data_IF_185358682307
#
_entry.id   IF_185358682307
#
_cell.length_a   1.000
_cell.length_b   1.000
_cell.length_c   1.000
_cell.angle_alpha   90.00
_cell.angle_beta   90.00
_cell.angle_gamma   90.00
#
_symmetry.space_group_name_H-M   'P 1'
#
loop_
_entity.id
_entity.type
_entity.pdbx_description
1 polymer ?
#
# COMPACT_ATOMS: atom_id res chain seq x y z
N UNK A 1 14.96 -8.40 6.22
CA UNK A 1 15.67 -8.17 5.17
C UNK A 1 16.82 -8.57 5.38
N UNK A 2 17.25 -9.55 4.67
CA UNK A 2 18.31 -10.18 4.89
C UNK A 2 19.35 -9.96 3.65
N UNK A 3 19.94 -8.80 3.41
CA UNK A 3 20.56 -8.71 2.18
C UNK A 3 21.55 -9.59 1.29
N UNK A 4 21.14 -9.79 0.07
CA UNK A 4 22.16 -10.43 -1.05
C UNK A 4 23.73 -10.38 -0.82
N UNK A 5 24.32 -9.21 0.01
CA UNK A 5 25.47 -9.33 0.76
C UNK A 5 26.31 -9.68 1.68
N UNK A 6 25.02 -10.41 2.26
CA UNK A 6 25.57 -11.49 3.18
C UNK A 6 26.00 -12.88 2.78
N UNK A 7 24.92 -13.44 1.53
CA UNK A 7 25.60 -14.92 0.72
C UNK A 7 26.52 -14.34 -0.09
N UNK A 8 26.84 -13.14 -0.68
CA UNK A 8 28.00 -13.11 -1.50
C UNK A 8 29.52 -13.38 -0.43
N UNK A 9 29.19 -12.77 0.75
CA UNK A 9 30.27 -12.93 2.10
C UNK A 9 30.83 -14.07 2.42
N UNK A 10 29.60 -15.27 2.75
CA UNK A 10 29.69 -16.55 2.94
C UNK A 10 30.15 -17.11 1.58
N UNK A 11 29.95 -16.91 -0.23
CA UNK A 11 30.34 -17.45 -0.86
C UNK A 11 31.83 -17.29 -1.31
N UNK A 12 32.14 -16.08 -0.98
CA UNK A 12 33.77 -15.55 -0.84
C UNK A 12 34.71 -16.24 0.43
N UNK A 13 34.15 -16.72 1.38
CA UNK A 13 35.12 -17.13 2.46
C UNK A 13 34.66 -18.76 2.41
N UNK A 14 34.07 -19.43 1.86
CA UNK A 14 34.20 -20.53 1.36
C UNK A 14 35.10 -20.84 0.16
N UNK A 15 35.30 -20.03 -0.83
CA UNK A 15 36.34 -20.22 -1.95
C UNK A 15 37.78 -19.71 -0.85
N UNK A 16 37.75 -19.10 -0.41
CA UNK A 16 39.23 -18.70 0.51
C UNK A 16 39.76 -19.79 0.84
N UNK A 17 38.47 -20.60 1.95
CA UNK A 17 39.35 -21.69 2.76
C UNK A 17 39.13 -23.01 1.95
N UNK A 18 38.87 -22.80 0.66
CA UNK A 18 38.65 -24.41 -0.17
C UNK A 18 40.29 -24.04 -1.09
N UNK A 19 40.61 -23.12 -0.95
CA UNK A 19 41.85 -22.74 -1.75
C UNK A 19 42.54 -23.03 -1.00
N UNK A 20 42.64 -22.38 0.44
CA UNK A 20 43.92 -22.63 1.80
C UNK A 20 44.07 -23.66 2.22
N UNK A 21 42.97 -24.97 2.13
CA UNK A 21 42.76 -26.27 2.01
C UNK A 21 43.50 -26.89 0.95
N UNK A 22 43.58 -26.70 -0.01
CA UNK A 22 44.09 -26.79 -1.33
C UNK A 22 45.60 -26.79 -1.13
N UNK A 23 45.83 -25.47 -0.72
CA UNK A 23 47.29 -25.35 -0.69
C UNK A 23 48.07 -25.88 0.37
N UNK A 24 47.75 -26.16 1.32
CA UNK A 24 48.04 -27.17 2.62
C UNK A 24 48.12 -28.73 2.28
N UNK A 25 47.47 -29.15 1.39
CA UNK A 25 47.41 -30.62 1.17
C UNK A 25 48.60 -30.14 -0.01
N UNK A 26 49.18 -31.55 0.43
CA UNK A 26 50.15 -32.45 -0.41
C UNK A 26 50.28 -32.56 -2.12
N UNK A 27 52.15 -32.29 -2.17
CA UNK A 27 52.41 -31.82 -3.67
C UNK A 27 51.95 -32.95 -4.71
N UNK A 28 50.67 -33.54 -4.37
CA UNK A 28 50.24 -34.53 -5.96
C UNK A 28 49.47 -33.71 -6.95
N UNK A 29 50.06 -32.96 -7.79
CA UNK A 29 49.85 -31.83 -8.82
C UNK A 29 48.27 -32.54 -9.44
N UNK A 30 47.88 -33.66 -9.53
CA UNK A 30 46.95 -33.90 -10.66
C UNK A 30 45.17 -34.15 -9.97
N UNK A 31 45.82 -34.21 -8.15
CA UNK A 31 44.27 -34.46 -7.40
C UNK A 31 44.09 -32.94 -6.94
N UNK A 32 45.13 -31.66 -7.62
CA UNK A 32 44.35 -30.53 -7.07
C UNK A 32 43.87 -29.77 -8.08
N UNK A 33 43.92 -30.28 -9.19
CA UNK A 33 43.20 -29.64 -10.28
C UNK A 33 41.73 -29.84 -10.30
N UNK A 34 41.16 -31.30 -9.91
CA UNK A 34 40.47 -31.80 -9.62
C UNK A 34 39.26 -30.89 -8.82
N UNK A 35 40.09 -30.79 -7.22
CA UNK A 35 39.40 -30.49 -6.28
C UNK A 35 39.27 -28.71 -6.55
N UNK A 36 40.37 -27.68 -7.16
CA UNK A 36 39.72 -26.37 -7.61
C UNK A 36 38.66 -26.68 -8.38
N UNK A 37 38.46 -27.11 -9.53
CA UNK A 37 37.51 -27.74 -10.51
C UNK A 37 36.24 -27.60 -10.02
N UNK A 38 36.03 -28.76 -8.83
CA UNK A 38 35.12 -28.79 -8.38
C UNK A 38 34.67 -27.66 -7.75
N UNK A 39 35.17 -26.87 -7.10
CA UNK A 39 35.08 -25.57 -6.04
C UNK A 39 34.97 -24.45 -6.98
N UNK A 40 35.47 -24.43 -7.96
CA UNK A 40 35.29 -23.42 -9.24
C UNK A 40 33.30 -23.85 -9.38
N UNK A 41 33.03 -24.86 -9.82
CA UNK A 41 31.58 -25.15 -10.31
C UNK A 41 30.82 -24.81 -9.16
N UNK A 42 30.77 -25.28 -8.21
CA UNK A 42 29.94 -24.66 -6.97
C UNK A 42 29.73 -23.63 -6.80
N UNK A 43 30.87 -22.88 -6.61
CA UNK A 43 30.80 -21.29 -6.98
C UNK A 43 29.75 -21.13 -7.77
N UNK A 44 30.23 -21.12 -9.03
CA UNK A 44 29.78 -20.78 -10.33
C UNK A 44 28.18 -21.00 -10.03
N UNK A 45 27.92 -21.97 -9.98
CA UNK A 45 26.15 -22.52 -9.86
C UNK A 45 25.59 -21.67 -8.48
N UNK A 46 26.31 -21.83 -7.35
CA UNK A 46 25.91 -20.80 -6.25
C UNK A 46 25.86 -19.34 -6.40
N UNK A 47 26.29 -19.03 -7.24
CA UNK A 47 26.30 -17.39 -7.89
C UNK A 47 25.18 -17.66 -9.17
N UNK A 48 25.23 -18.48 -10.10
CA UNK A 48 23.79 -18.48 -10.78
C UNK A 48 22.78 -18.74 -10.31
N UNK A 49 22.76 -19.80 -8.81
CA UNK A 49 21.27 -19.89 -7.79
C UNK A 49 21.20 -18.33 -7.19
N UNK A 50 22.29 -17.53 -6.66
CA UNK A 50 21.87 -15.97 -6.51
C UNK A 50 21.53 -15.08 -7.56
N UNK A 51 21.97 -15.21 -8.82
CA UNK A 51 20.97 -14.22 -9.54
C UNK A 51 20.13 -14.86 -10.45
N UNK A 52 19.85 -15.89 -10.66
CA UNK A 52 18.82 -16.68 -10.94
C UNK A 52 17.18 -16.79 -10.40
N UNK A 53 17.85 -16.50 -8.61
CA UNK A 53 16.63 -16.50 -7.60
C UNK A 53 16.33 -15.41 -7.95
N UNK A 54 15.12 -15.05 -8.56
CA UNK A 54 14.54 -13.61 -8.40
C UNK A 54 14.30 -12.84 -7.26
N UNK A 55 15.30 -11.90 -7.16
CA UNK A 55 15.26 -10.83 -5.49
C UNK A 55 13.60 -11.18 -5.32
N UNK A 56 13.22 -11.45 -4.37
CA UNK A 56 11.88 -11.73 -3.73
C UNK A 56 11.88 -10.39 -2.90
N UNK A 57 12.16 -8.95 -3.65
CA UNK A 57 11.53 -7.70 -3.30
C UNK A 57 10.36 -8.09 -4.01
N UNK A 58 9.53 -8.82 -4.02
CA UNK A 58 8.15 -8.95 -4.27
C UNK A 58 6.95 -8.55 -2.95
N UNK A 59 6.97 -7.29 -2.99
CA UNK A 59 5.81 -6.52 -2.38
C UNK A 59 5.59 -5.98 -3.67
N UNK A 60 4.33 -6.79 -4.26
CA UNK A 60 3.70 -6.29 -5.45
C UNK A 60 3.58 -5.09 -5.42
N UNK A 61 3.08 -3.52 -5.89
CA UNK A 61 2.89 -2.40 -5.73
C UNK A 61 1.85 -2.44 -4.92
N UNK A 62 0.45 -3.50 -5.23
CA UNK A 62 -0.49 -3.35 -4.46
C UNK A 62 -0.15 -3.87 -2.83
N UNK A 63 0.61 -4.41 -2.25
CA UNK A 63 1.30 -4.60 -1.04
C UNK A 63 1.61 -3.65 -0.19
N UNK A 64 2.45 -2.50 -1.26
CA UNK A 64 2.97 -1.41 -0.95
C UNK A 64 2.02 -0.20 -0.48
N UNK A 65 1.24 -0.39 -1.49
CA UNK A 65 -0.28 0.80 -1.33
C UNK A 65 -0.76 0.14 -0.08
N UNK A 66 -1.15 -0.84 -0.17
CA UNK A 66 -1.89 -1.47 1.34
C UNK A 66 -1.00 -1.05 3.07
N UNK A 67 0.38 -1.30 2.90
CA UNK A 67 1.47 -1.30 3.83
C UNK A 67 0.82 0.44 4.00
N UNK A 68 1.25 0.93 2.99
CA UNK A 68 1.23 2.87 3.36
C UNK A 68 -0.47 3.05 3.47
N UNK A 69 -1.85 2.77 3.61
CA UNK A 69 -3.03 2.93 3.86
C UNK A 69 -2.78 3.10 5.39
N UNK A 70 -2.46 1.46 5.62
CA UNK A 70 -2.60 1.07 7.10
C UNK A 70 -1.60 2.20 7.86
N UNK A 71 -0.65 2.53 7.22
CA UNK A 71 0.75 3.66 8.17
C UNK A 71 -0.50 5.03 7.84
N UNK A 72 -0.85 5.48 7.35
CA UNK A 72 -1.64 6.58 7.40
C UNK A 72 -2.48 6.47 8.56
N UNK A 73 -3.45 5.24 8.12
CA UNK A 73 -4.94 4.88 9.47
C UNK A 73 -4.45 5.12 11.17
N UNK A 74 -2.73 4.59 11.06
CA UNK A 74 -2.13 4.45 12.07
C UNK A 74 -1.93 5.35 12.85
N UNK A 75 -1.52 6.34 11.84
CA UNK A 75 -0.91 7.65 12.27
C UNK A 75 -2.22 8.47 13.05
N UNK A 76 -3.41 8.57 12.21
CA UNK A 76 -4.56 9.22 12.71
C UNK A 76 -5.04 8.81 13.85
N UNK A 77 -4.75 7.33 13.36
CA UNK A 77 -5.44 6.83 14.95
C UNK A 77 -4.78 7.36 16.34
N UNK A 78 -2.96 7.15 16.38
CA UNK A 78 -2.31 8.58 17.08
C UNK A 78 -2.46 9.54 17.50
N UNK A 79 -3.15 10.54 16.37
CA UNK A 79 -3.39 11.62 16.65
C UNK A 79 -4.75 11.73 17.62
N UNK A 80 -5.38 11.11 17.21
CA UNK A 80 -6.57 10.94 17.92
C UNK A 80 -6.57 10.53 19.54
N UNK A 81 -5.62 9.72 19.37
CA UNK A 81 -5.06 9.03 20.99
C UNK A 81 -4.81 10.40 21.99
N UNK A 82 -4.02 10.96 20.91
CA UNK A 82 -3.01 12.22 21.24
C UNK A 82 -3.61 13.27 22.20
N UNK A 83 -4.81 13.95 21.19
CA UNK A 83 -5.44 14.53 21.44
C UNK A 83 -6.66 14.45 22.40
N UNK A 84 -7.22 13.35 22.24
CA UNK A 84 -7.82 12.41 23.64
C UNK A 84 -7.21 12.39 25.28
N UNK A 85 -6.02 11.95 24.78
CA UNK A 85 -5.14 12.28 26.01
C UNK A 85 -4.87 13.20 26.76
N UNK A 86 -4.47 14.46 25.82
CA UNK A 86 -4.32 15.82 26.33
C UNK A 86 -5.69 16.45 26.51
N UNK A 87 -7.12 15.97 26.01
CA UNK A 87 -8.17 16.51 26.51
C UNK A 87 -8.39 15.98 28.17
N UNK A 88 -7.90 14.58 28.20
CA UNK A 88 -8.32 14.38 29.81
C UNK A 88 -7.00 14.63 30.93
N UNK A 89 -6.05 14.81 30.20
CA UNK A 89 -5.13 15.59 31.44
C UNK A 89 -5.79 16.78 31.74
N UNK A 90 -6.27 17.42 30.85
CA UNK A 90 -6.53 18.86 31.08
C UNK A 90 -7.75 18.89 31.81
N UNK A 91 -8.20 17.79 32.50
CA UNK A 91 -9.89 17.63 33.14
C UNK A 91 -10.87 18.07 32.14
N UNK A 92 -10.96 18.44 30.71
CA UNK A 92 -11.66 18.94 29.97
C UNK A 92 -12.65 17.49 29.37
N UNK A 93 -13.40 16.81 30.64
CA UNK A 93 -14.44 15.86 30.19
C UNK A 93 -14.84 15.96 29.16
N UNK A 94 -15.93 16.67 29.07
CA UNK A 94 -16.82 17.13 28.19
C UNK A 94 -16.28 17.63 26.63
N UNK A 95 -15.70 17.89 26.66
CA UNK A 95 -15.26 18.04 25.39
C UNK A 95 -14.20 16.64 24.74
N UNK A 96 -13.97 15.71 25.81
CA UNK A 96 -13.28 14.77 25.33
C UNK A 96 -14.95 13.52 24.71
N UNK A 97 -15.49 13.52 25.37
CA UNK A 97 -17.03 13.34 25.20
C UNK A 97 -17.06 13.52 23.45
N UNK A 98 -17.24 14.94 23.40
CA UNK A 98 -17.40 15.43 22.50
C UNK A 98 -16.99 15.59 21.14
N UNK A 99 -15.64 15.70 21.42
CA UNK A 99 -14.07 14.80 20.03
C UNK A 99 -14.66 13.25 20.51
N UNK A 100 -15.04 12.55 20.72
CA UNK A 100 -15.10 10.71 20.58
C UNK A 100 -16.62 11.01 19.48
N UNK A 101 -17.68 11.65 19.94
CA UNK A 101 -18.36 12.04 18.91
C UNK A 101 -18.33 12.02 17.94
N UNK A 102 -17.69 13.12 17.56
CA UNK A 102 -17.23 13.55 16.22
C UNK A 102 -16.42 12.74 15.34
N UNK A 103 -15.51 11.61 16.03
CA UNK A 103 -14.80 10.84 15.94
C UNK A 103 -15.54 9.80 15.00
N UNK A 104 -16.63 9.46 16.19
CA UNK A 104 -17.57 8.10 15.69
C UNK A 104 -18.64 8.54 14.60
N UNK A 105 -18.92 9.64 14.23
CA UNK A 105 -19.90 10.04 13.04
C UNK A 105 -18.96 9.71 11.64
N UNK A 106 -17.45 10.64 11.42
CA UNK A 106 -16.53 10.56 10.84
C UNK A 106 -15.92 8.89 10.38
N UNK A 107 -16.07 7.54 11.58
CA UNK A 107 -16.31 6.54 11.36
C UNK A 107 -17.16 5.87 10.28
N UNK A 108 -18.50 6.87 10.17
CA UNK A 108 -19.38 6.13 9.28
C UNK A 108 -18.75 5.68 7.83
N UNK A 109 -18.12 6.40 7.14
CA UNK A 109 -17.80 6.52 6.33
C UNK A 109 -16.95 5.39 5.34
N UNK A 110 -16.18 5.12 6.57
CA UNK A 110 -14.80 3.82 6.59
C UNK A 110 -15.45 2.58 6.59
N UNK A 111 -16.75 2.78 7.82
CA UNK A 111 -17.10 1.28 8.31
C UNK A 111 -18.27 1.17 6.50
N UNK A 112 -18.60 2.31 6.26
CA UNK A 112 -19.59 1.94 4.86
C UNK A 112 -18.86 1.27 4.08
N UNK A 113 -17.42 1.89 3.69
CA UNK A 113 -16.50 0.86 2.85
C UNK A 113 -16.09 -0.34 2.99
N UNK A 114 -15.89 -0.81 4.29
CA UNK A 114 -15.82 -1.69 4.60
C UNK A 114 -16.87 -2.74 4.81
N UNK A 115 -18.16 -2.50 4.87
CA UNK A 115 -19.09 -3.09 4.67
C UNK A 115 -19.94 -3.43 3.66
N UNK A 116 -19.41 -2.67 2.53
CA UNK A 116 -19.88 -2.89 1.33
C UNK A 116 -19.16 -3.07 -0.22
N UNK A 117 -18.28 -3.04 0.14
CA UNK A 117 -16.78 -3.04 -0.27
C UNK A 117 -16.05 -4.49 -0.40
N UNK A 118 -16.25 -5.85 -0.90
CA UNK A 118 -15.22 -6.69 -0.49
C UNK A 118 -13.68 -6.29 -1.36
N UNK A 119 -13.50 -5.95 -2.09
CA UNK A 119 -12.21 -5.44 -3.27
C UNK A 119 -11.32 -5.35 -2.25
N UNK A 120 -10.01 -5.71 -1.44
CA UNK A 120 -9.36 -4.63 -0.47
C UNK A 120 -8.39 -3.86 -1.95
N UNK A 121 -8.21 -3.69 -2.43
CA UNK A 121 -7.57 -2.84 -4.25
C UNK A 121 -8.50 -1.41 -3.75
N UNK A 122 -9.66 -1.68 -4.14
CA UNK A 122 -10.65 -0.84 -4.06
C UNK A 122 -10.89 -0.32 -2.61
N UNK A 123 -11.19 -0.76 -1.48
CA UNK A 123 -11.20 -0.19 -0.46
C UNK A 123 -9.82 0.99 0.40
N UNK A 124 -8.61 0.46 -0.20
CA UNK A 124 -6.93 0.74 0.22
C UNK A 124 -7.42 2.16 -0.32
N UNK A 125 -7.78 2.09 -1.85
CA UNK A 125 -7.90 3.86 -2.46
C UNK A 125 -8.72 4.49 -1.77
N UNK A 126 -10.60 3.92 -1.70
CA UNK A 126 -11.07 5.21 -1.26
C UNK A 126 -11.26 5.44 0.19
N UNK A 127 -10.12 4.82 1.06
CA UNK A 127 -9.54 5.17 2.20
C UNK A 127 -8.00 6.18 2.52
N UNK A 128 -7.31 6.10 0.75
CA UNK A 128 -6.37 7.11 0.42
C UNK A 128 -7.06 8.32 0.34
N UNK A 129 -8.18 8.00 -0.49
CA UNK A 129 -8.64 9.30 -1.31
C UNK A 129 -9.60 9.75 -0.39
N UNK A 130 -10.43 9.40 1.07
CA UNK A 130 -11.10 9.96 1.91
C UNK A 130 -10.07 10.71 2.60
N UNK A 131 -8.86 10.45 2.67
CA UNK A 131 -7.78 11.12 3.81
C UNK A 131 -7.60 11.96 3.29
N UNK A 132 -6.82 12.10 1.88
CA UNK A 132 -6.52 13.16 0.72
C UNK A 132 -7.52 14.23 0.72
N UNK A 133 -8.11 13.60 0.95
CA UNK A 133 -9.60 15.32 0.54
C UNK A 133 -10.03 15.94 2.06
N UNK A 134 -9.74 14.45 3.05
CA UNK A 134 -9.66 15.86 4.70
C UNK A 134 -8.39 16.71 4.30
N UNK A 135 -7.66 16.04 4.40
CA UNK A 135 -6.23 17.11 3.69
C UNK A 135 -6.35 18.22 3.09
N UNK A 136 -7.00 18.20 2.51
CA UNK A 136 -7.57 19.14 1.69
C UNK A 136 -8.61 20.12 2.39
N UNK A 137 -9.05 19.74 3.30
CA UNK A 137 -10.63 20.62 4.04
C UNK A 137 -11.62 19.86 3.14
N UNK A 138 -12.07 19.07 2.09
CA UNK A 138 -13.04 18.61 1.17
C UNK A 138 -13.88 18.19 2.11
N UNK A 139 -14.89 18.29 2.13
CA UNK A 139 -16.23 17.37 2.88
C UNK A 139 -16.28 15.95 1.65
N UNK A 140 -16.01 15.20 2.32
CA UNK A 140 -16.47 13.76 1.94
C UNK A 140 -17.76 12.72 2.06
N UNK A 141 -18.29 12.24 1.62
CA UNK A 141 -19.41 11.15 2.03
C UNK A 141 -19.54 10.54 0.56
N UNK A 142 -19.31 8.80 1.16
CA UNK A 142 -19.82 7.52 0.28
C UNK A 142 -20.98 7.05 0.35
N UNK A 143 -22.28 6.75 -0.43
CA UNK A 143 -22.98 6.37 -0.75
C UNK A 143 -22.76 5.01 -1.29
N UNK A 144 -23.34 4.17 -0.92
CA UNK A 144 -22.96 2.53 -1.53
C UNK A 144 -24.45 1.89 -1.69
N UNK A 145 -24.85 2.21 -2.55
CA UNK A 145 -26.11 1.43 -3.05
C UNK A 145 -26.27 0.53 -4.24
N UNK A 146 -26.56 -1.16 -3.34
CA UNK A 146 -26.42 -2.31 -3.85
C UNK A 146 -24.90 -3.04 -3.32
N UNK A 147 -24.89 -4.21 -3.77
CA UNK A 147 -23.70 -5.06 -3.73
C UNK A 147 -22.74 -4.90 -4.79
N UNK A 148 -22.33 -3.59 -4.97
CA UNK A 148 -21.24 -3.35 -5.94
C UNK A 148 -20.06 -3.91 -5.82
N UNK A 149 -19.78 -5.29 -5.30
CA UNK A 149 -18.54 -5.54 -4.62
C UNK A 149 -17.49 -5.99 -5.39
N UNK A 150 -18.08 -6.32 -6.97
CA UNK A 150 -17.28 -6.68 -8.06
C UNK A 150 -17.06 -6.67 -9.44
N UNK A 151 -17.76 -5.21 -9.56
CA UNK A 151 -17.90 -4.60 -11.02
C UNK A 151 -17.25 -3.69 -11.34
N UNK A 152 -16.38 -2.83 -10.45
CA UNK A 152 -15.59 -1.53 -10.18
C UNK A 152 -13.96 -1.37 -11.18
N UNK A 153 -13.96 -1.42 -12.04
CA UNK A 153 -13.03 -1.24 -13.00
C UNK A 153 -11.90 -0.27 -12.38
N UNK A 154 -11.32 -0.30 -10.82
CA UNK A 154 -10.74 0.66 -9.99
C UNK A 154 -9.73 1.83 -11.12
N UNK A 155 -9.00 1.27 -11.63
CA UNK A 155 -7.89 1.98 -12.68
C UNK A 155 -8.68 3.21 -13.46
N UNK A 156 -9.97 2.81 -13.71
CA UNK A 156 -10.96 4.20 -14.77
C UNK A 156 -11.08 5.04 -13.52
N UNK A 157 -11.76 4.45 -12.61
CA UNK A 157 -12.39 5.44 -11.43
C UNK A 157 -11.32 6.57 -10.72
N UNK A 158 -10.23 6.02 -10.72
CA UNK A 158 -8.89 6.35 -10.20
C UNK A 158 -8.58 7.72 -11.61
N UNK A 159 -8.54 7.49 -12.45
CA UNK A 159 -8.44 8.14 -13.20
C UNK A 159 -9.01 9.60 -13.61
N UNK A 160 -10.26 9.28 -13.77
CA UNK A 160 -11.64 10.04 -13.79
C UNK A 160 -11.75 10.93 -12.63
N UNK A 161 -11.27 10.65 -11.54
CA UNK A 161 -11.48 11.60 -10.23
C UNK A 161 -10.31 11.92 -10.32
N UNK A 162 -9.30 11.99 -10.27
CA UNK A 162 -8.15 12.71 -10.11
C UNK A 162 -8.09 14.26 -11.48
N UNK A 163 -9.18 13.13 -12.36
CA UNK A 163 -9.22 14.85 -12.98
C UNK A 163 -10.05 15.31 -12.33
N UNK A 164 -11.40 15.00 -11.81
CA UNK A 164 -11.77 15.73 -11.09
C UNK A 164 -11.66 16.29 -10.22
N UNK A 165 -10.81 16.23 -9.20
CA UNK A 165 -10.15 16.74 -8.18
C UNK A 165 -9.47 17.97 -8.57
N UNK A 166 -8.85 17.56 -9.76
CA UNK A 166 -7.81 19.23 -10.51
C UNK A 166 -8.62 20.02 -10.51
N UNK A 167 -9.99 19.85 -11.03
CA UNK A 167 -10.72 21.11 -11.36
C UNK A 167 -11.35 21.38 -9.78
N UNK A 168 -11.46 20.85 -8.94
CA UNK A 168 -11.82 21.51 -7.21
C UNK A 168 -11.07 22.25 -6.96
N UNK A 169 -9.47 22.00 -7.64
CA UNK A 169 -8.09 22.98 -7.36
C UNK A 169 -8.31 24.11 -7.07
N UNK A 170 -9.49 24.29 -8.62
CA UNK A 170 -8.85 25.78 -9.25
C UNK A 170 -10.84 26.60 -8.58
N UNK A 171 -11.56 26.26 -7.59
CA UNK A 171 -12.79 26.46 -6.90
C UNK A 171 -12.13 27.26 -5.64
N UNK A 172 -13.05 28.29 -5.45
CA UNK A 172 -12.57 28.72 -4.43
C UNK A 172 -13.86 28.95 -3.06
N UNK A 173 -14.00 28.62 -2.01
CA UNK A 173 -15.39 28.25 -1.54
C UNK A 173 -15.21 26.59 -0.48
N UNK A 174 -16.28 26.72 0.33
CA UNK A 174 -16.26 25.26 0.87
C UNK A 174 -16.61 24.12 -0.19
N UNK A 175 -15.85 23.13 -0.15
CA UNK A 175 -15.94 21.75 -0.96
C UNK A 175 -16.49 20.83 -0.57
N UNK A 176 -17.65 20.09 -1.08
CA UNK A 176 -18.13 18.83 -0.44
C UNK A 176 -18.11 17.91 -2.14
N UNK A 177 -17.88 16.69 -1.90
CA UNK A 177 -17.91 15.65 -2.98
C UNK A 177 -18.56 14.38 -2.42
N UNK A 178 -19.91 14.14 -2.80
CA UNK A 178 -20.27 12.76 -2.62
C UNK A 178 -20.43 11.99 -3.91
N UNK A 179 -20.38 10.43 -3.22
CA UNK A 179 -19.92 9.38 -4.33
C UNK A 179 -20.79 8.60 -3.82
N UNK A 180 -21.99 8.49 -5.41
CA UNK A 180 -22.56 7.22 -5.25
C UNK A 180 -22.46 6.04 -5.77
N UNK A 181 -21.83 5.27 -5.08
CA UNK A 181 -21.78 3.72 -5.86
C UNK A 181 -23.53 2.91 -6.33
N UNK A 182 -23.61 2.93 -7.26
CA UNK A 182 -24.81 2.20 -7.85
C UNK A 182 -24.07 0.69 -8.41
N UNK A 183 -24.84 -0.18 -9.01
CA UNK A 183 -24.01 -1.42 -9.63
C UNK A 183 -23.63 -1.38 -10.73
N UNK A 184 -23.48 -0.35 -11.50
CA UNK A 184 -23.27 -0.37 -12.51
C UNK A 184 -22.07 1.31 -12.90
N UNK A 185 -22.13 2.22 -11.91
CA UNK A 185 -21.83 3.75 -12.46
C UNK A 185 -21.93 4.27 -11.04
N UNK A 186 -20.97 5.26 -10.96
CA UNK A 186 -20.67 5.73 -10.08
C UNK A 186 -20.80 7.73 -9.96
N UNK A 187 -21.68 7.90 -9.47
CA UNK A 187 -22.29 9.27 -9.25
C UNK A 187 -21.33 9.53 -8.31
N UNK A 188 -20.41 11.22 -9.34
CA UNK A 188 -19.95 12.42 -8.37
C UNK A 188 -21.07 13.83 -7.98
N UNK A 189 -21.35 13.79 -7.16
CA UNK A 189 -21.90 15.00 -6.87
C UNK A 189 -21.33 15.62 -6.24
N UNK A 190 -21.22 17.02 -6.45
CA UNK A 190 -20.54 18.59 -5.98
C UNK A 190 -21.06 19.52 -5.48
N UNK A 191 -21.38 20.47 -4.51
CA UNK A 191 -22.08 21.56 -4.13
C UNK A 191 -21.32 22.60 -5.17
N UNK A 192 -20.04 22.60 -5.83
CA UNK A 192 -19.22 23.56 -6.72
C UNK A 192 -19.30 23.09 -8.17
N UNK A 193 -19.09 22.07 -8.42
CA UNK A 193 -18.89 21.26 -9.56
C UNK A 193 -20.35 20.10 -9.84
N UNK A 194 -20.51 20.84 -11.52
CA UNK A 194 -21.55 20.23 -11.99
C UNK A 194 -21.56 18.85 -11.55
N UNK A 195 -22.84 17.86 -11.04
CA UNK A 195 -22.98 16.55 -11.10
C UNK A 195 -22.23 15.79 -12.11
N UNK A 196 -21.32 15.06 -11.74
CA UNK A 196 -20.73 14.15 -13.18
C UNK A 196 -20.72 12.15 -12.95
N UNK A 197 -21.62 11.98 -13.91
CA UNK A 197 -21.72 10.29 -14.42
C UNK A 197 -20.24 9.45 -14.62
N UNK A 198 -20.19 8.90 -13.55
CA UNK A 198 -19.59 7.85 -14.50
C UNK A 198 -19.88 6.46 -14.55
N UNK A 199 -20.20 6.45 -15.77
CA UNK A 199 -20.22 4.75 -16.25
C UNK A 199 -19.34 3.71 -16.14
N UNK A 200 -19.61 3.00 -15.67
CA UNK A 200 -18.13 1.42 -15.23
C UNK A 200 -19.17 0.81 -16.63
N UNK A 201 -18.19 0.87 -17.48
CA UNK A 201 -17.88 0.34 -18.66
C UNK A 201 -17.52 -1.29 -18.27
N UNK A 202 -18.63 -2.08 -18.48
CA UNK A 202 -18.37 -3.04 -18.26
C UNK A 202 -17.86 -3.73 -19.81
N UNK A 203 -16.68 -4.55 -20.24
CA UNK A 203 -15.79 -4.92 -20.88
C UNK A 203 -16.29 -5.76 -21.24
N UNK A 204 -17.18 -6.38 -21.49
CA UNK A 204 -17.54 -8.05 -21.26
C UNK A 204 -16.73 -8.25 -23.30
N UNK A 205 -15.55 -8.73 -23.02
CA UNK A 205 -14.86 -9.81 -23.55
C UNK A 205 -13.56 -10.14 -23.52
#
# INVERSE_FOLDING_TARGET
MYRKDYWILILTGQVLVTFAAVALLNPDCNKKIHIVVAGLFFYIAALLSIYLIPSYDASTDKEKKIIHTFKLLKHDFQNHLQVLYSLIQLKKNNNAIDYINRINSTTKIINQIFNNITDCQAICYLLQLAHNLKQKSIGFDIIISGKSGNLIKYDYIQKELQKYLVQFDQVQGEKELKMVFNDSEIELDSNILEKKVIHCKNSSL
#
